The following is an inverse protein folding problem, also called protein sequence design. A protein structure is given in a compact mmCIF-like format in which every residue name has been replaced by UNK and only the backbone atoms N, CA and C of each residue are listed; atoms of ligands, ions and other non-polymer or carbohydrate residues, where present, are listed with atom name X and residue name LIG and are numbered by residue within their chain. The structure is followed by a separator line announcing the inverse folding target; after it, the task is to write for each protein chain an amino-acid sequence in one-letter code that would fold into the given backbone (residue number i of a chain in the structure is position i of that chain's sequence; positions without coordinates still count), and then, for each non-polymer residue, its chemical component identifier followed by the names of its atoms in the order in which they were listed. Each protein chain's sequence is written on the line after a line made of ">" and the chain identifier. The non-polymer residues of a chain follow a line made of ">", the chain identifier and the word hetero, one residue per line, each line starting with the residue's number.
data_IF_970868761408
#
_entry.id   IF_970868761408
#
_cell.length_a   1.000
_cell.length_b   1.000
_cell.length_c   1.000
_cell.angle_alpha   90.00
_cell.angle_beta   90.00
_cell.angle_gamma   90.00
#
_symmetry.space_group_name_H-M   'P 1'
#
loop_
_entity.id
_entity.type
_entity.pdbx_description
1 polymer ?
#
# COMPACT_ATOMS: atom_id res chain seq x y z
N UNK A 1 12.47 0.79 -20.12
CA UNK A 1 11.52 0.78 -18.76
C UNK A 1 10.49 -0.20 -18.63
N UNK A 2 10.24 -0.02 -17.52
CA UNK A 2 9.09 -1.49 -17.03
C UNK A 2 7.76 -0.70 -17.23
N UNK A 3 6.97 -1.39 -17.72
CA UNK A 3 5.60 -0.66 -17.97
C UNK A 3 4.93 -0.54 -16.71
N UNK A 4 4.39 0.72 -16.45
CA UNK A 4 3.70 0.97 -15.15
C UNK A 4 2.32 -0.35 -15.13
N UNK A 5 1.76 -0.98 -14.06
CA UNK A 5 0.88 -2.02 -13.46
C UNK A 5 -0.08 -1.46 -12.52
N UNK A 6 -1.22 -1.71 -12.68
CA UNK A 6 -2.06 -1.51 -11.83
C UNK A 6 -2.21 -3.23 -10.86
N UNK A 7 -3.10 -3.21 -9.91
CA UNK A 7 -3.89 -4.57 -9.54
C UNK A 7 -4.92 -4.76 -10.22
N UNK A 8 -5.32 -6.44 -11.13
CA UNK A 8 -6.31 -6.82 -11.40
C UNK A 8 -7.19 -6.68 -10.95
N UNK A 9 -7.54 -6.72 -9.56
CA UNK A 9 -8.39 -6.72 -8.63
C UNK A 9 -9.43 -4.63 -8.82
N UNK A 10 -8.21 -3.94 -9.50
CA UNK A 10 -8.73 -2.61 -9.62
C UNK A 10 -9.87 -2.87 -10.61
N UNK A 11 -9.77 -3.82 -11.92
CA UNK A 11 -10.13 -3.78 -13.06
C UNK A 11 -11.71 -4.71 -12.74
N UNK A 12 -12.08 -5.45 -11.76
CA UNK A 12 -13.27 -5.84 -11.29
C UNK A 12 -13.91 -4.95 -11.06
N UNK A 13 -14.09 -3.80 -10.51
CA UNK A 13 -15.15 -2.77 -10.55
C UNK A 13 -15.21 -2.42 -11.34
N UNK A 14 -14.80 -2.10 -12.30
CA UNK A 14 -15.18 -1.53 -13.83
C UNK A 14 -15.95 -2.88 -14.94
N UNK A 15 -15.59 -4.24 -14.37
CA UNK A 15 -15.94 -5.12 -14.65
C UNK A 15 -17.40 -5.11 -14.24
N UNK A 16 -17.90 -4.98 -13.24
CA UNK A 16 -19.04 -5.51 -12.44
C UNK A 16 -19.91 -4.36 -12.69
N UNK A 17 -19.19 -2.56 -13.07
CA UNK A 17 -20.19 -1.98 -13.60
C UNK A 17 -20.79 -2.21 -15.17
N UNK A 18 -19.86 -2.21 -15.90
CA UNK A 18 -19.98 -3.20 -17.33
C UNK A 18 -21.07 -3.76 -17.71
N UNK A 19 -21.14 -4.98 -16.39
CA UNK A 19 -22.51 -6.29 -16.38
C UNK A 19 -23.25 -5.40 -15.82
N UNK A 20 -23.41 -4.52 -15.13
CA UNK A 20 -25.00 -3.61 -14.22
C UNK A 20 -25.11 -2.95 -15.48
N UNK A 21 -24.33 -2.47 -16.60
CA UNK A 21 -24.95 -1.78 -18.14
C UNK A 21 -25.94 -2.91 -18.95
N UNK A 22 -25.61 -4.52 -18.72
CA UNK A 22 -25.93 -5.44 -19.19
C UNK A 22 -24.35 -5.66 -20.66
N UNK A 23 -23.59 -5.10 -20.69
CA UNK A 23 -22.58 -5.58 -21.35
C UNK A 23 -21.56 -6.46 -21.16
N UNK A 24 -21.14 -7.43 -22.42
CA UNK A 24 -20.30 -8.83 -21.81
C UNK A 24 -18.83 -8.33 -21.23
N UNK A 25 -18.46 -8.00 -20.19
CA UNK A 25 -17.47 -7.40 -19.70
C UNK A 25 -16.24 -8.27 -20.12
N UNK A 26 -16.23 -9.44 -20.52
CA UNK A 26 -15.24 -10.45 -20.60
C UNK A 26 -14.72 -10.10 -22.02
N UNK A 27 -15.58 -9.80 -23.04
CA UNK A 27 -15.51 -10.25 -24.50
C UNK A 27 -14.68 -8.99 -24.34
N UNK A 28 -15.14 -7.52 -23.72
CA UNK A 28 -15.01 -6.18 -23.62
C UNK A 28 -12.96 -6.08 -22.67
N UNK A 29 -12.84 -7.41 -21.86
CA UNK A 29 -11.81 -7.64 -21.27
C UNK A 29 -10.71 -7.67 -22.16
N UNK A 30 -11.39 -8.66 -23.06
CA UNK A 30 -10.45 -9.81 -24.30
C UNK A 30 -10.08 -8.78 -25.53
N UNK A 31 -10.79 -8.03 -26.14
CA UNK A 31 -10.83 -6.96 -26.33
C UNK A 31 -9.58 -5.37 -26.96
N UNK A 32 -9.50 -5.24 -25.29
CA UNK A 32 -8.40 -4.89 -24.31
C UNK A 32 -7.24 -5.54 -24.33
N UNK A 33 -6.92 -7.07 -24.78
CA UNK A 33 -6.30 -7.44 -24.57
C UNK A 33 -5.61 -7.47 -23.35
N UNK A 34 -6.97 -7.99 -22.08
CA UNK A 34 -7.01 -8.43 -20.92
C UNK A 34 -7.13 -9.60 -20.67
N UNK A 35 -6.68 -10.59 -19.67
CA UNK A 35 -7.32 -11.94 -19.42
C UNK A 35 -8.23 -12.08 -18.20
N UNK A 36 -9.21 -12.12 -18.51
CA UNK A 36 -10.32 -12.11 -17.75
C UNK A 36 -10.13 -12.46 -16.10
N UNK A 37 -9.94 -14.41 -16.52
CA UNK A 37 -9.18 -15.10 -14.90
C UNK A 37 -8.24 -14.60 -14.40
N UNK A 38 -7.16 -13.77 -14.74
CA UNK A 38 -6.60 -13.12 -14.00
C UNK A 38 -6.67 -12.30 -12.81
N UNK A 39 -7.96 -11.51 -12.88
CA UNK A 39 -8.79 -10.59 -11.82
C UNK A 39 -9.00 -11.68 -10.52
N UNK A 40 -9.00 -13.22 -10.71
CA UNK A 40 -9.37 -13.44 -9.21
C UNK A 40 -8.26 -14.09 -8.27
N UNK A 41 -6.98 -13.61 -8.76
CA UNK A 41 -5.67 -13.62 -8.41
C UNK A 41 -5.04 -12.60 -7.84
N UNK A 42 -5.47 -12.35 -6.45
CA UNK A 42 -5.33 -11.08 -5.26
C UNK A 42 -3.96 -10.41 -5.90
N UNK A 43 -2.55 -11.40 -6.38
CA UNK A 43 -1.50 -10.60 -6.79
C UNK A 43 -1.34 -9.86 -8.08
N UNK A 44 -2.29 -10.57 -9.11
CA UNK A 44 -2.10 -10.34 -10.65
C UNK A 44 -2.23 -8.64 -10.83
N UNK A 45 -1.49 -8.46 -11.92
CA UNK A 45 -1.28 -7.00 -12.63
C UNK A 45 -1.42 -7.07 -13.74
N UNK A 46 -2.26 -6.23 -14.41
CA UNK A 46 -2.53 -5.43 -15.63
C UNK A 46 -1.22 -4.06 -15.62
N UNK A 47 -0.80 -4.55 -17.10
CA UNK A 47 -0.12 -3.19 -17.65
C UNK A 47 -1.29 -2.00 -18.24
N UNK A 48 -0.60 -0.48 -17.52
CA UNK A 48 -1.03 0.49 -17.77
C UNK A 48 -2.21 0.65 -19.13
N UNK A 49 -1.01 -0.14 -20.04
CA UNK A 49 -1.87 0.40 -21.66
C UNK A 49 -2.88 -0.58 -21.87
N UNK A 50 -2.53 -1.71 -21.26
CA UNK A 50 -4.07 -2.78 -21.37
C UNK A 50 -5.12 -2.09 -20.44
N UNK A 51 -5.02 -1.42 -19.03
CA UNK A 51 -6.02 -0.74 -18.72
C UNK A 51 -6.66 0.18 -19.29
N UNK A 52 -6.10 1.29 -19.67
CA UNK A 52 -6.54 2.72 -20.62
C UNK A 52 -7.03 2.07 -21.70
N UNK A 53 -6.90 1.38 -22.38
CA UNK A 53 -7.37 0.44 -23.70
C UNK A 53 -8.92 -0.08 -23.30
N UNK A 54 -9.06 -0.82 -22.00
CA UNK A 54 -10.03 -1.54 -21.60
C UNK A 54 -10.98 -0.05 -21.13
N UNK A 55 -10.39 1.06 -20.65
CA UNK A 55 -11.82 2.46 -20.21
C UNK A 55 -12.17 3.06 -21.53
N UNK A 56 -11.19 3.10 -22.56
CA UNK A 56 -11.79 3.36 -24.24
C UNK A 56 -12.57 2.57 -24.64
N UNK A 57 -12.76 1.26 -24.33
CA UNK A 57 -13.39 -0.04 -25.77
C UNK A 57 -14.85 0.34 -24.14
N UNK A 58 -14.63 0.54 -22.84
CA UNK A 58 -15.80 0.60 -22.14
C UNK A 58 -16.65 1.89 -22.13
N UNK A 59 -15.89 2.88 -22.43
CA UNK A 59 -16.92 4.50 -22.98
C UNK A 59 -17.07 4.07 -23.95
N UNK A 60 -16.63 3.70 -25.06
CA UNK A 60 -17.20 3.28 -26.47
C UNK A 60 -18.41 2.59 -26.69
N UNK A 61 -18.21 1.00 -25.49
CA UNK A 61 -19.35 0.52 -25.39
C UNK A 61 -20.39 0.74 -25.11
N UNK A 62 -20.64 1.45 -23.70
CA UNK A 62 -21.83 1.99 -22.60
C UNK A 62 -21.84 3.48 -23.56
N UNK A 63 -20.91 4.39 -24.20
CA UNK A 63 -21.79 6.02 -24.54
C UNK A 63 -21.65 6.60 -23.60
N UNK A 64 -21.39 6.23 -21.91
CA UNK A 64 -21.28 6.87 -20.91
C UNK A 64 -19.62 6.89 -20.69
N UNK A 65 -19.16 8.70 -21.11
CA UNK A 65 -18.11 9.07 -20.68
C UNK A 65 -17.64 9.42 -19.44
N UNK A 66 -18.81 8.88 -18.33
CA UNK A 66 -19.16 9.57 -16.54
C UNK A 66 -18.71 8.11 -16.00
N UNK A 67 -18.26 6.76 -17.01
CA UNK A 67 -18.45 5.69 -16.26
C UNK A 67 -17.57 5.41 -15.27
N UNK A 68 -16.25 6.49 -14.98
CA UNK A 68 -15.47 6.47 -14.10
C UNK A 68 -15.92 6.55 -12.39
N UNK A 69 -16.80 7.52 -12.51
CA UNK A 69 -17.34 7.95 -11.24
C UNK A 69 -18.55 6.61 -10.98
N UNK A 70 -19.42 6.31 -11.59
CA UNK A 70 -20.22 4.94 -11.19
C UNK A 70 -19.36 3.40 -10.50
N UNK A 71 -18.31 3.79 -11.52
CA UNK A 71 -17.31 2.17 -10.77
C UNK A 71 -17.22 2.29 -9.20
N UNK A 72 -16.44 3.51 -8.77
CA UNK A 72 -16.66 3.98 -7.13
C UNK A 72 -17.83 3.45 -6.48
N UNK A 73 -18.87 3.30 -6.67
CA UNK A 73 -20.02 1.90 -5.85
C UNK A 73 -19.79 0.85 -5.92
N UNK A 74 -18.77 -0.42 -6.40
CA UNK A 74 -18.19 -1.64 -6.58
C UNK A 74 -17.08 -1.67 -5.83
N UNK A 75 -16.25 -0.69 -5.71
CA UNK A 75 -15.16 -0.85 -4.85
C UNK A 75 -15.99 -1.04 -3.38
N UNK A 76 -15.27 -1.94 -2.35
CA UNK A 76 -15.17 -2.22 -1.00
C UNK A 76 -14.04 -2.42 -0.49
N UNK A 77 -13.59 -2.30 1.32
CA UNK A 77 -12.44 -2.26 1.79
C UNK A 77 -11.78 -3.41 1.08
N UNK A 78 -13.13 -4.56 1.33
CA UNK A 78 -12.75 -6.02 0.44
C UNK A 78 -11.55 -6.07 -0.71
N UNK A 79 -11.63 -4.80 -1.55
CA UNK A 79 -11.30 -4.94 -3.08
C UNK A 79 -10.02 -4.64 -2.62
N UNK A 80 -9.26 -3.78 -1.89
CA UNK A 80 -8.25 -4.14 -1.49
C UNK A 80 -7.16 -4.81 -0.23
N UNK A 81 -8.04 -5.75 0.08
CA UNK A 81 -7.41 -6.85 1.16
C UNK A 81 -6.78 -5.76 2.57
N UNK A 82 -5.68 -6.08 2.74
CA UNK A 82 -5.07 -5.73 3.98
C UNK A 82 -4.79 -4.61 3.99
N UNK A 83 -4.85 -3.29 2.46
CA UNK A 83 -4.70 -2.26 2.72
C UNK A 83 -6.44 -1.65 2.84
N UNK A 84 -7.23 -2.41 2.45
CA UNK A 84 -9.06 -2.10 2.46
C UNK A 84 -9.21 -2.13 4.09
N UNK A 85 -8.71 -3.18 4.54
CA UNK A 85 -8.78 -3.26 6.60
C UNK A 85 -8.02 -2.17 7.37
N UNK A 86 -6.80 -2.03 6.98
CA UNK A 86 -6.07 -0.92 7.44
C UNK A 86 -6.78 0.28 7.50
N UNK A 87 -7.32 1.02 6.53
CA UNK A 87 -8.15 2.19 5.61
C UNK A 87 -9.56 1.88 6.97
N UNK A 88 -9.88 1.26 6.90
CA UNK A 88 -10.75 0.73 7.84
C UNK A 88 -11.15 1.24 9.65
N UNK A 89 -9.65 0.85 9.61
CA UNK A 89 -9.59 0.58 11.34
C UNK A 89 -8.83 2.37 11.57
N UNK A 90 -8.41 2.45 10.57
CA UNK A 90 -7.86 4.22 10.72
C UNK A 90 -8.52 4.93 12.30
N UNK A 91 -8.27 5.72 12.64
CA UNK A 91 -8.82 6.83 13.76
C UNK A 91 -9.28 8.39 13.00
N UNK A 92 -8.85 8.59 12.20
CA UNK A 92 -9.34 9.87 11.38
C UNK A 92 -9.15 9.91 9.94
N UNK A 93 -9.76 10.40 9.33
CA UNK A 93 -9.64 10.46 7.91
C UNK A 93 -8.00 11.18 7.27
N UNK A 94 -7.54 11.74 7.87
CA UNK A 94 -5.82 12.30 8.16
C UNK A 94 -5.00 10.96 7.80
N UNK A 95 -4.99 10.08 8.91
CA UNK A 95 -4.87 9.04 8.71
C UNK A 95 -5.33 7.75 7.76
N UNK A 96 -6.33 7.84 6.96
CA UNK A 96 -7.15 7.22 6.45
C UNK A 96 -6.16 7.49 4.85
N UNK A 97 -6.23 8.64 4.60
CA UNK A 97 -5.46 9.33 3.43
C UNK A 97 -3.68 9.54 3.24
N UNK A 98 -3.46 9.25 4.55
CA UNK A 98 -1.55 8.83 5.11
C UNK A 98 -1.35 7.69 4.36
N UNK A 99 -2.10 6.46 5.07
CA UNK A 99 -2.04 5.20 4.45
C UNK A 99 -2.45 4.65 2.72
N UNK A 100 -3.36 5.73 2.12
CA UNK A 100 -3.42 5.80 1.12
C UNK A 100 -2.25 5.74 0.38
N UNK A 101 -1.76 7.41 0.25
CA UNK A 101 -0.70 8.07 0.08
C UNK A 101 0.77 6.75 -0.05
N UNK A 102 1.05 6.22 1.15
CA UNK A 102 1.97 5.21 1.91
C UNK A 102 2.11 3.92 1.35
N UNK A 103 0.38 3.49 0.58
CA UNK A 103 0.37 2.13 0.23
C UNK A 103 -0.09 2.35 -1.05
N UNK A 104 0.02 3.12 -1.92
CA UNK A 104 -0.56 3.31 -3.09
C UNK A 104 -0.15 2.52 -3.93
N UNK A 105 1.32 2.46 -4.45
CA UNK A 105 2.12 1.75 -5.65
C UNK A 105 1.82 0.05 -5.17
N UNK A 106 1.40 -0.67 -4.09
CA UNK A 106 0.66 -2.12 -3.92
C UNK A 106 -0.61 -2.18 -5.09
N UNK A 107 -1.19 -1.04 -5.34
CA UNK A 107 -2.59 -0.55 -6.25
C UNK A 107 -2.21 -0.57 -7.54
N UNK A 108 -1.13 0.84 -7.65
CA UNK A 108 -1.17 0.95 -8.88
C UNK A 108 0.47 1.99 -8.94
N UNK A 109 1.56 1.42 -9.90
CA UNK A 109 2.54 2.57 -10.12
C UNK A 109 2.20 3.24 -11.08
N UNK A 110 1.10 3.72 -11.94
CA UNK A 110 0.76 4.86 -13.02
C UNK A 110 0.12 6.06 -12.21
N UNK A 111 0.27 6.14 -10.77
CA UNK A 111 0.19 7.20 -10.30
C UNK A 111 1.27 7.74 -8.57
N UNK A 112 1.10 8.75 -8.72
CA UNK A 112 1.59 8.91 -7.50
C UNK A 112 0.76 10.38 -6.29
N UNK A 113 0.60 9.42 -5.13
CA UNK A 113 -0.60 10.49 -4.48
C UNK A 113 0.38 11.15 -2.88
N UNK A 114 -0.02 12.35 -3.17
CA UNK A 114 0.34 13.41 -2.26
C UNK A 114 -0.91 13.87 -1.71
N UNK A 115 -0.38 14.00 -0.02
CA UNK A 115 -1.40 14.76 0.98
C UNK A 115 -0.58 15.64 1.57
N UNK A 116 -1.22 17.46 1.32
CA UNK A 116 -0.52 18.49 1.88
C UNK A 116 -1.60 19.11 3.00
N UNK A 117 -0.87 19.32 3.60
CA UNK A 117 -2.01 20.66 4.35
C UNK A 117 -1.11 21.96 3.80
N UNK A 118 -2.16 22.85 3.50
CA UNK A 118 -2.12 24.36 3.81
C UNK A 118 -3.00 25.39 4.03
N UNK A 119 -2.87 26.10 5.14
CA UNK A 119 -3.56 26.47 6.01
C UNK A 119 -4.51 25.91 6.64
N UNK A 120 -6.15 25.36 6.60
CA UNK A 120 -7.06 24.70 7.20
C UNK A 120 -7.86 24.06 6.12
N UNK A 121 -6.83 23.55 5.39
CA UNK A 121 -7.20 22.79 3.92
C UNK A 121 -6.11 21.50 3.64
N UNK A 122 -6.69 20.07 3.38
CA UNK A 122 -5.93 19.41 2.80
C UNK A 122 -6.00 19.14 1.49
N UNK A 123 -5.07 19.07 0.63
CA UNK A 123 -4.79 18.90 -0.87
C UNK A 123 -4.01 17.94 -1.18
N UNK A 124 -5.23 17.06 -2.01
CA UNK A 124 -4.63 15.26 -2.04
C UNK A 124 -4.61 15.45 -3.81
N UNK A 125 -3.14 15.02 -4.16
CA UNK A 125 -2.83 15.45 -5.47
C UNK A 125 -2.87 14.15 -5.55
N UNK A 126 -3.54 13.64 -7.23
CA UNK A 126 -3.20 12.67 -8.16
C UNK A 126 -2.42 12.80 -8.88
N UNK A 127 -0.90 12.51 -9.51
CA UNK A 127 0.42 12.67 -10.16
C UNK A 127 0.28 12.31 -10.96
N UNK A 128 0.69 12.22 -12.28
CA UNK A 128 1.20 11.36 -13.25
C UNK A 128 3.02 11.24 -13.09
N UNK A 129 3.23 10.16 -12.86
CA UNK A 129 4.89 10.64 -12.64
C UNK A 129 5.29 10.83 -13.92
N UNK A 130 6.22 11.91 -14.00
CA UNK A 130 7.02 12.29 -15.73
C UNK A 130 7.76 11.57 -16.54
N UNK A 131 7.91 10.50 -16.32
CA UNK A 131 8.33 8.91 -16.68
C UNK A 131 7.20 8.11 -17.12
N UNK A 132 5.91 8.21 -17.01
CA UNK A 132 5.03 7.42 -16.98
C UNK A 132 3.60 7.72 -17.85
N UNK A 133 3.27 7.22 -18.75
CA UNK A 133 2.11 7.59 -19.70
C UNK A 133 0.87 7.94 -18.62
N UNK A 134 0.15 9.11 -19.33
CA UNK A 134 -1.30 9.34 -18.46
C UNK A 134 -2.07 8.17 -18.45
N UNK A 135 -2.46 8.01 -17.20
CA UNK A 135 -4.17 6.94 -17.55
C UNK A 135 -5.29 7.83 -18.25
N UNK A 136 -5.93 6.94 -18.04
CA UNK A 136 -7.51 7.12 -18.85
C UNK A 136 -7.95 8.36 -18.11
N UNK A 137 -8.93 9.28 -18.62
CA UNK A 137 -9.16 10.16 -17.68
C UNK A 137 -10.36 9.63 -16.69
N UNK A 138 -11.08 8.41 -17.40
CA UNK A 138 -11.76 7.96 -16.61
C UNK A 138 -11.61 7.01 -15.13
N UNK A 139 -10.10 6.79 -15.50
CA UNK A 139 -9.17 5.93 -14.42
C UNK A 139 -9.00 7.18 -13.23
N UNK A 140 -8.79 8.06 -13.45
CA UNK A 140 -8.78 9.02 -12.66
C UNK A 140 -9.74 9.75 -12.00
N UNK A 141 -11.29 10.00 -12.89
CA UNK A 141 -12.36 10.40 -12.27
C UNK A 141 -12.86 8.84 -11.06
N UNK A 142 -12.64 7.81 -12.22
CA UNK A 142 -12.81 6.85 -10.71
C UNK A 142 -12.09 6.95 -9.18
N UNK A 143 -10.60 6.88 -9.41
CA UNK A 143 -10.36 7.14 -7.85
C UNK A 143 -10.49 8.69 -7.47
N UNK A 144 -10.94 9.45 -7.94
CA UNK A 144 -11.50 10.76 -7.64
C UNK A 144 -12.73 10.18 -6.18
N UNK A 145 -13.85 9.53 -7.68
CA UNK A 145 -14.93 9.53 -7.00
C UNK A 145 -15.24 8.19 -5.44
N UNK A 146 -14.00 7.17 -6.03
CA UNK A 146 -13.67 6.74 -4.14
C UNK A 146 -13.42 7.15 -3.16
N UNK A 147 -12.51 7.91 -3.22
CA UNK A 147 -11.66 8.91 -2.57
C UNK A 147 -13.29 9.81 -1.78
N UNK A 148 -13.37 10.70 -2.18
CA UNK A 148 -14.97 11.21 -1.79
C UNK A 148 -15.71 10.07 -1.33
N UNK A 149 -16.17 9.36 -1.76
CA UNK A 149 -16.95 7.79 -1.03
C UNK A 149 -16.59 7.20 0.13
N UNK A 150 -15.17 7.06 0.19
CA UNK A 150 -14.56 7.26 0.71
C UNK A 150 -14.80 7.92 2.24
N UNK A 151 -14.88 8.75 2.24
CA UNK A 151 -14.73 10.33 3.08
C UNK A 151 -16.34 9.91 3.52
N UNK A 152 -17.35 10.08 2.99
CA UNK A 152 -18.92 9.76 2.92
C UNK A 152 -19.21 8.55 3.67
N UNK A 153 -18.88 7.31 3.44
CA UNK A 153 -18.86 6.49 4.65
C UNK A 153 -18.10 6.24 5.66
N UNK A 154 -16.93 7.64 6.13
CA UNK A 154 -17.11 7.83 7.62
C UNK A 154 -17.84 9.26 8.04
N UNK A 155 -17.46 10.06 7.54
CA UNK A 155 -18.14 11.25 7.80
C UNK A 155 -19.81 11.77 7.66
N UNK A 156 -20.58 10.60 6.68
CA UNK A 156 -21.74 10.44 6.40
C UNK A 156 -22.06 10.83 5.02
N UNK A 157 -23.50 10.39 4.48
CA UNK A 157 -23.86 10.14 3.16
C UNK A 157 -23.71 11.57 2.63
N UNK A 158 -23.93 12.68 3.65
CA UNK A 158 -23.94 14.18 2.37
C UNK A 158 -22.65 14.76 3.23
N UNK A 159 -21.82 14.28 3.53
CA UNK A 159 -20.21 14.90 3.04
C UNK A 159 -19.68 15.21 1.75
N UNK A 160 -19.46 16.64 1.31
CA UNK A 160 -18.52 17.28 -0.13
C UNK A 160 -17.08 17.34 0.36
N UNK A 161 -16.36 17.44 -0.16
CA UNK A 161 -15.16 18.07 0.00
C UNK A 161 -15.13 19.38 -0.57
N UNK A 162 -14.33 20.32 -0.14
CA UNK A 162 -14.36 21.81 -0.36
C UNK A 162 -14.23 22.43 -1.97
N UNK A 163 -13.78 21.77 -3.26
CA UNK A 163 -13.70 21.62 -4.56
C UNK A 163 -12.80 20.32 -5.04
N UNK A 164 -13.21 20.49 -6.16
CA UNK A 164 -12.51 19.06 -7.03
C UNK A 164 -11.73 19.92 -7.91
N UNK A 165 -10.32 19.64 -8.80
CA UNK A 165 -9.98 20.12 -9.94
C UNK A 165 -9.27 18.84 -10.76
N UNK A 166 -10.00 18.67 -11.98
CA UNK A 166 -9.63 17.70 -12.79
C UNK A 166 -9.03 18.26 -14.40
N UNK A 167 -7.62 17.37 -14.54
CA UNK A 167 -6.89 17.82 -15.77
C UNK A 167 -7.80 17.53 -16.93
N UNK A 168 -9.22 16.76 -16.89
CA UNK A 168 -9.56 16.36 -18.33
C UNK A 168 -10.42 17.70 -18.76
N UNK A 169 -10.62 17.72 -20.05
CA UNK A 169 -11.65 18.42 -20.64
C UNK A 169 -12.85 18.58 -19.86
N UNK A 170 -13.31 19.80 -20.13
CA UNK A 170 -14.50 20.19 -19.75
C UNK A 170 -15.64 19.01 -20.81
N UNK A 171 -16.36 17.94 -19.56
CA UNK A 171 -17.67 16.77 -20.84
C UNK A 171 -18.72 17.58 -20.94
N UNK A 172 -19.00 16.71 -22.28
CA UNK A 172 -20.19 17.58 -23.15
C UNK A 172 -21.08 17.86 -21.92
N UNK A 173 -21.34 16.97 -20.68
CA UNK A 173 -22.17 17.15 -19.85
C UNK A 173 -21.88 17.11 -18.12
N UNK A 174 -21.36 17.92 -17.90
CA UNK A 174 -20.68 18.15 -16.90
C UNK A 174 -21.23 17.86 -15.30
N UNK A 175 -22.50 17.45 -15.62
CA UNK A 175 -23.99 17.01 -14.24
C UNK A 175 -23.35 16.09 -13.65
N UNK A 176 -22.75 15.06 -13.86
CA UNK A 176 -22.44 13.50 -13.49
C UNK A 176 -21.78 14.04 -12.83
N UNK A 177 -20.28 14.46 -12.76
CA UNK A 177 -19.66 14.97 -12.05
C UNK A 177 -20.24 15.90 -10.60
N UNK A 178 -20.50 16.94 -10.93
CA UNK A 178 -21.16 17.98 -10.05
C UNK A 178 -22.61 16.72 -9.02
N UNK A 179 -23.30 16.08 -9.53
CA UNK A 179 -23.83 15.43 -8.96
C UNK A 179 -22.98 14.29 -7.74
N UNK A 180 -21.96 13.59 -8.24
CA UNK A 180 -21.16 12.32 -7.66
C UNK A 180 -20.30 13.52 -6.35
N UNK A 181 -19.92 14.55 -7.23
CA UNK A 181 -19.05 15.14 -5.86
C UNK A 181 -19.82 16.21 -5.06
N UNK A 182 -20.88 16.76 -5.25
CA UNK A 182 -21.84 17.69 -4.38
C UNK A 182 -20.80 18.73 -3.56
N UNK A 183 -19.91 19.20 -4.76
CA UNK A 183 -18.61 20.16 -4.79
C UNK A 183 -18.74 21.27 -5.82
N UNK A 184 -17.92 22.23 -6.21
CA UNK A 184 -17.22 22.92 -7.42
C UNK A 184 -16.46 21.86 -7.77
N UNK A 185 -16.64 21.70 -9.45
CA UNK A 185 -15.53 20.89 -10.35
C UNK A 185 -14.95 21.96 -10.72
N UNK A 186 -13.50 21.67 -10.86
CA UNK A 186 -12.79 22.64 -11.75
C UNK A 186 -12.29 21.99 -12.63
N UNK A 187 -12.89 21.96 -14.04
CA UNK A 187 -12.19 21.04 -15.53
C UNK A 187 -11.00 21.39 -16.53
N UNK A 188 -10.18 20.99 -17.00
CA UNK A 188 -8.93 21.55 -17.60
C UNK A 188 -8.26 22.32 -16.51
N UNK A 189 -7.80 21.85 -15.00
CA UNK A 189 -7.11 22.17 -14.42
C UNK A 189 -5.63 21.75 -14.43
N UNK A 190 -4.43 22.59 -14.23
CA UNK A 190 -3.36 22.43 -13.84
C UNK A 190 -2.50 20.88 -13.36
N UNK A 191 -3.27 20.25 -12.41
CA UNK A 191 -3.58 19.64 -11.78
C UNK A 191 -4.53 18.82 -11.07
N UNK A 192 -4.64 17.38 -11.23
CA UNK A 192 -6.20 16.44 -10.55
C UNK A 192 -5.82 16.32 -8.49
N UNK A 193 -6.55 17.32 -8.68
CA UNK A 193 -6.76 17.59 -6.69
C UNK A 193 -8.34 17.41 -6.33
N UNK A 194 -8.04 16.49 -4.95
CA UNK A 194 -8.85 17.05 -4.07
C UNK A 194 -9.07 17.92 -2.51
N UNK A 195 -9.65 18.76 -2.59
CA UNK A 195 -9.68 19.54 -1.28
C UNK A 195 -10.52 18.96 -0.25
N UNK A 196 -9.94 19.22 0.81
CA UNK A 196 -10.93 18.79 2.05
C UNK A 196 -10.80 19.93 3.14
N UNK A 197 -11.46 19.80 4.08
CA UNK A 197 -11.29 21.09 5.25
C UNK A 197 -11.19 19.81 6.33
N UNK A 198 -9.87 20.62 6.90
CA UNK A 198 -9.20 19.98 8.08
C UNK A 198 -9.90 19.56 9.40
N UNK A 199 -10.38 20.58 9.34
CA UNK A 199 -11.63 20.32 10.74
C UNK A 199 -12.28 18.83 10.60
N UNK A 200 -12.06 18.39 9.19
CA UNK A 200 -13.52 17.34 9.07
C UNK A 200 -12.13 15.99 8.98
N UNK A 201 -10.90 16.42 7.96
CA UNK A 201 -9.99 15.55 8.44
C UNK A 201 -9.23 14.95 9.61
N UNK A 202 -9.28 15.68 10.84
CA UNK A 202 -8.58 15.21 11.67
C UNK A 202 -9.57 15.13 12.78
N UNK A 203 -11.10 15.20 12.50
CA UNK A 203 -12.09 14.48 13.61
C UNK A 203 -12.02 12.89 13.77
N UNK A 204 -12.16 12.66 15.44
CA UNK A 204 -11.74 11.58 15.20
C UNK A 204 -13.29 10.35 14.90
N UNK A 205 -12.52 8.90 14.41
CA UNK A 205 -13.69 8.34 13.89
C UNK A 205 -14.16 7.37 14.47
N UNK A 206 -15.43 6.94 15.39
CA UNK A 206 -15.90 6.09 15.80
C UNK A 206 -15.51 4.63 16.17
N UNK A 207 -15.27 3.95 14.52
CA UNK A 207 -15.36 2.83 13.93
C UNK A 207 -13.54 2.38 14.22
N UNK A 208 -12.85 3.36 14.92
CA UNK A 208 -11.07 2.96 15.17
C UNK A 208 -11.28 1.87 15.79
N UNK A 209 -10.11 0.88 15.31
CA UNK A 209 -9.84 -0.52 15.76
C UNK A 209 -8.51 -0.66 15.82
N UNK A 210 -7.83 0.24 16.85
CA UNK A 210 -6.24 -0.02 16.77
C UNK A 210 -5.56 -1.75 16.38
N UNK A 211 -6.13 -2.42 17.30
CA UNK A 211 -5.44 -3.50 16.99
C UNK A 211 -5.55 -4.24 15.78
N UNK A 212 -6.72 -3.88 14.78
CA UNK A 212 -7.31 -4.03 13.65
C UNK A 212 -5.87 -3.72 12.30
N UNK A 213 -5.91 -2.49 12.90
CA UNK A 213 -5.17 -1.70 12.51
C UNK A 213 -3.46 -1.88 11.87
N UNK A 214 -2.65 -2.32 13.16
CA UNK A 214 -1.41 -3.18 13.70
C UNK A 214 -1.55 -3.71 12.70
N UNK A 215 -2.07 -5.12 12.95
CA UNK A 215 -2.09 -6.12 12.35
C UNK A 215 -2.41 -6.38 10.65
N UNK A 216 -3.25 -5.24 10.26
CA UNK A 216 -3.14 -4.87 8.57
C UNK A 216 -2.11 -4.18 8.33
N UNK A 217 -1.30 -3.29 9.49
CA UNK A 217 -0.03 -2.53 8.98
C UNK A 217 1.29 -3.52 8.93
N UNK A 218 1.57 -4.66 9.54
CA UNK A 218 2.31 -6.05 9.61
C UNK A 218 2.01 -6.26 8.52
N UNK A 219 0.90 -6.44 7.67
CA UNK A 219 1.08 -7.25 6.68
C UNK A 219 1.31 -6.59 5.41
N UNK A 220 0.78 -5.13 5.61
CA UNK A 220 1.22 -4.06 3.90
C UNK A 220 2.74 -4.20 4.13
N UNK A 221 3.59 -4.09 5.29
CA UNK A 221 4.67 -3.86 5.89
C UNK A 221 5.69 -4.83 5.15
N UNK A 222 4.96 -5.89 5.06
CA UNK A 222 5.59 -7.41 4.74
C UNK A 222 5.81 -7.08 3.20
N UNK A 223 4.43 -6.47 2.42
CA UNK A 223 4.15 -6.91 1.31
C UNK A 223 4.68 -5.87 0.55
N UNK A 224 4.80 -4.59 1.24
CA UNK A 224 5.65 -2.82 0.46
C UNK A 224 7.26 -3.61 0.63
N UNK A 225 8.00 -4.72 1.68
CA UNK A 225 9.22 -4.86 1.07
C UNK A 225 9.42 -5.90 0.17
N UNK A 226 8.50 -6.98 -0.17
CA UNK A 226 8.32 -7.90 -1.24
C UNK A 226 8.26 -7.24 -2.54
N UNK A 227 7.27 -5.99 -2.56
CA UNK A 227 7.10 -5.38 -4.00
C UNK A 227 8.40 -4.31 -4.33
N UNK A 228 9.25 -3.76 -3.88
CA UNK A 228 10.69 -3.17 -4.14
C UNK A 228 11.84 -4.38 -5.08
N UNK A 229 12.10 -4.43 -5.92
CA UNK A 229 13.67 -5.09 -6.03
C UNK A 229 14.07 -4.92 -4.78
N UNK A 230 14.30 -6.41 -4.39
CA UNK A 230 14.49 -6.47 -3.24
C UNK A 230 15.90 -6.46 -3.20
N UNK A 231 16.87 -5.79 -2.56
CA UNK A 231 18.17 -5.46 -2.21
C UNK A 231 18.74 -6.95 -1.62
N UNK A 232 19.89 -7.09 -1.45
CA UNK A 232 20.42 -8.20 -1.10
C UNK A 232 20.53 -7.99 0.30
N UNK A 233 20.33 -6.51 0.69
CA UNK A 233 20.65 -6.68 2.04
C UNK A 233 18.96 -7.32 3.07
N UNK A 234 18.25 -7.02 1.96
CA UNK A 234 16.64 -7.22 2.24
C UNK A 234 16.41 -8.69 2.45
N UNK A 235 17.04 -9.26 1.33
CA UNK A 235 16.86 -10.52 1.13
C UNK A 235 17.60 -11.69 2.04
N UNK A 236 18.84 -11.00 2.41
CA UNK A 236 20.05 -11.85 3.39
C UNK A 236 19.35 -11.42 5.00
N UNK A 237 18.51 -10.51 5.69
CA UNK A 237 17.69 -9.77 6.71
C UNK A 237 16.68 -11.19 6.62
N UNK A 238 15.70 -11.13 5.24
CA UNK A 238 14.35 -11.96 5.22
C UNK A 238 15.26 -13.44 6.31
N UNK A 239 16.07 -13.85 5.00
CA UNK A 239 16.86 -15.48 5.20
C UNK A 239 17.42 -15.36 6.52
N UNK A 240 17.80 -14.32 7.04
CA UNK A 240 18.32 -14.66 8.74
C UNK A 240 17.26 -15.28 9.50
N UNK A 241 15.90 -14.00 10.06
CA UNK A 241 15.31 -14.18 10.50
C UNK A 241 14.09 -15.08 10.54
N UNK A 242 14.18 -15.91 9.05
CA UNK A 242 13.42 -16.82 9.40
C UNK A 242 14.42 -18.15 9.72
N UNK A 243 15.51 -18.39 9.58
CA UNK A 243 16.37 -19.37 10.41
C UNK A 243 16.98 -19.16 11.86
N UNK A 244 16.72 -18.31 12.47
CA UNK A 244 17.15 -17.83 13.27
C UNK A 244 16.22 -18.91 14.91
N UNK A 245 14.84 -19.22 14.76
CA UNK A 245 14.48 -20.18 15.12
C UNK A 245 15.36 -21.73 15.55
N UNK A 246 16.11 -21.91 14.35
CA UNK A 246 16.77 -23.59 13.82
C UNK A 246 18.30 -23.60 14.63
N UNK A 247 18.50 -22.04 14.90
CA UNK A 247 19.86 -21.55 15.64
C UNK A 247 20.90 -20.50 14.77
N UNK A 248 21.86 -20.05 15.20
CA UNK A 248 23.05 -19.43 14.34
C UNK A 248 23.09 -19.25 13.19
N UNK A 249 22.53 -18.36 11.93
CA UNK A 249 22.85 -18.88 10.71
C UNK A 249 24.44 -18.25 10.43
N UNK A 250 24.99 -19.11 9.69
CA UNK A 250 26.19 -18.91 9.27
C UNK A 250 26.09 -18.22 8.00
N UNK A 251 26.45 -17.19 7.45
CA UNK A 251 26.80 -16.78 6.07
C UNK A 251 26.96 -17.64 4.65
N UNK A 252 27.76 -19.03 5.24
CA UNK A 252 27.50 -20.29 4.21
C UNK A 252 26.25 -20.68 3.90
N UNK A 253 25.36 -20.98 4.95
CA UNK A 253 24.12 -21.33 4.78
C UNK A 253 22.90 -20.71 4.99
N UNK A 254 23.29 -19.15 4.90
CA UNK A 254 22.30 -18.09 4.10
C UNK A 254 22.66 -17.79 2.67
N UNK A 255 24.12 -17.95 2.38
CA UNK A 255 24.27 -17.62 1.37
C UNK A 255 23.25 -19.07 0.21
N UNK A 256 23.34 -20.00 0.84
CA UNK A 256 22.99 -21.24 -0.21
C UNK A 256 21.13 -21.78 0.08
N UNK A 257 20.81 -20.57 0.58
CA UNK A 257 19.23 -20.59 0.75
C UNK A 257 19.15 -19.96 -0.36
N UNK A 258 20.09 -18.56 -0.65
CA UNK A 258 19.43 -17.87 -1.72
C UNK A 258 20.04 -17.77 -2.62
N UNK A 259 20.72 -19.38 -3.08
CA UNK A 259 21.11 -20.03 -4.22
C UNK A 259 22.31 -19.39 -5.11
N UNK A 260 23.10 -19.01 -3.46
CA UNK A 260 24.19 -17.79 -4.15
C UNK A 260 25.70 -18.86 -3.33
N UNK A 261 27.06 -18.69 -4.27
CA UNK A 261 27.95 -18.92 -3.06
C UNK A 261 28.77 -18.03 -2.24
N UNK A 262 29.02 -18.07 -1.01
CA UNK A 262 29.38 -17.29 -0.06
C UNK A 262 30.32 -16.27 -0.44
N UNK A 263 31.03 -16.10 -2.05
CA UNK A 263 31.79 -15.22 -2.41
C UNK A 263 30.61 -14.31 -2.93
N UNK A 264 29.52 -14.58 -3.99
CA UNK A 264 28.82 -13.74 -4.42
C UNK A 264 27.75 -13.12 -3.36
N UNK A 265 27.70 -14.10 -2.28
CA UNK A 265 26.97 -13.20 -1.21
C UNK A 265 27.85 -11.88 -0.82
N UNK A 266 28.54 -11.76 -0.64
CA UNK A 266 29.80 -10.86 0.38
C UNK A 266 29.50 -9.72 -0.88
N UNK A 267 30.15 -9.82 -2.24
CA UNK A 267 30.02 -9.11 -2.86
C UNK A 267 28.81 -8.57 -3.39
N UNK A 268 27.92 -8.98 -3.38
CA UNK A 268 26.33 -8.33 -3.30
C UNK A 268 26.02 -7.55 -2.07
N UNK A 269 26.47 -7.93 -0.88
CA UNK A 269 26.06 -7.38 -0.04
C UNK A 269 26.93 -5.74 0.02
N UNK A 270 28.38 -6.33 -0.62
CA UNK A 270 29.48 -5.01 -0.42
C UNK A 270 29.05 -4.01 -1.40
N UNK A 271 28.36 -4.26 -2.45
CA UNK A 271 28.01 -3.71 -3.58
C UNK A 271 26.78 -2.65 -3.19
N UNK A 272 26.11 -3.39 -1.84
CA UNK A 272 25.10 -2.14 -1.20
C UNK A 272 25.54 -1.69 0.15
N UNK A 273 27.17 -1.68 0.25
CA UNK A 273 27.84 -1.28 1.36
C UNK A 273 27.31 -1.70 2.81
N UNK A 274 27.11 -3.19 2.64
CA UNK A 274 26.58 -3.87 3.97
C UNK A 274 27.20 -5.37 3.92
N UNK A 275 27.28 -5.97 5.67
CA UNK A 275 27.88 -6.42 5.97
C UNK A 275 27.18 -8.02 6.82
N UNK A 276 27.46 -9.21 6.29
CA UNK A 276 26.67 -10.23 7.01
C UNK A 276 26.30 -9.98 8.40
N UNK A 277 27.62 -9.96 9.01
CA UNK A 277 27.59 -10.35 10.82
C UNK A 277 26.90 -8.67 11.47
N UNK A 278 26.65 -7.28 10.17
CA UNK A 278 26.32 -6.39 10.61
C UNK A 278 24.40 -6.71 10.57
N UNK A 279 24.37 -7.21 9.71
CA UNK A 279 22.94 -7.43 9.24
C UNK A 279 22.43 -8.29 10.38
N UNK A 280 22.97 -9.45 10.60
CA UNK A 280 22.67 -10.47 11.87
C UNK A 280 22.74 -9.98 13.08
N UNK A 281 23.33 -9.02 13.70
CA UNK A 281 23.11 -8.61 14.92
C UNK A 281 22.15 -7.50 14.59
N UNK A 282 21.50 -6.65 13.22
CA UNK A 282 20.78 -5.51 13.91
C UNK A 282 19.21 -6.31 13.34
N UNK A 283 18.73 -7.50 12.85
CA UNK A 283 17.94 -8.47 12.70
C UNK A 283 17.94 -8.65 13.99
N UNK A 284 18.89 -9.67 15.46
CA UNK A 284 18.67 -10.30 16.16
C UNK A 284 18.36 -8.57 17.11
N UNK A 285 18.98 -8.26 17.01
CA UNK A 285 18.66 -6.37 17.73
C UNK A 285 17.35 -6.11 17.61
N UNK A 286 16.94 -5.76 16.70
CA UNK A 286 15.30 -5.47 16.51
C UNK A 286 14.44 -6.57 17.07
N UNK A 287 15.17 -7.95 16.92
CA UNK A 287 13.69 -8.99 16.92
C UNK A 287 13.68 -9.07 18.80
N UNK A 288 14.90 -8.83 19.13
CA UNK A 288 14.75 -8.84 20.67
C UNK A 288 14.29 -7.63 21.58
N UNK A 289 14.31 -5.99 21.01
CA UNK A 289 13.61 -5.14 21.53
C UNK A 289 11.96 -5.41 21.25
N UNK A 290 11.62 -5.95 20.03
CA UNK A 290 10.24 -6.26 19.98
C UNK A 290 9.56 -7.45 21.25
N UNK A 291 10.55 -8.08 21.22
CA UNK A 291 10.41 -9.45 22.41
C UNK A 291 10.28 -9.27 23.67
N UNK A 292 11.29 -8.15 24.21
CA UNK A 292 11.34 -7.82 25.48
C UNK A 292 10.00 -6.52 25.29
N UNK A 293 9.43 -6.37 24.70
CA UNK A 293 7.92 -5.12 24.90
C UNK A 293 6.81 -6.33 25.16
N UNK A 294 6.69 -7.65 25.12
CA UNK A 294 5.84 -8.01 25.67
C UNK A 294 6.13 -9.31 26.98
N UNK A 295 5.35 -8.69 28.04
CA UNK A 295 5.47 -9.49 29.53
C UNK A 295 5.61 -10.90 29.61
N UNK A 296 4.36 -11.37 28.58
CA UNK A 296 4.41 -13.19 28.70
C UNK A 296 5.68 -13.74 28.28
N UNK A 297 6.80 -13.20 27.23
CA UNK A 297 8.10 -13.62 26.69
C UNK A 297 9.25 -13.79 27.95
N UNK A 298 9.68 -14.69 27.60
CA UNK A 298 10.58 -15.06 29.06
C UNK A 298 12.07 -14.53 28.31
N UNK A 299 12.95 -14.30 28.65
CA UNK A 299 14.44 -14.10 28.54
C UNK A 299 15.04 -15.43 27.87
N UNK A 300 14.43 -16.83 28.12
CA UNK A 300 15.13 -17.64 27.97
C UNK A 300 14.10 -18.34 26.86
N UNK A 301 13.00 -18.25 26.35
CA UNK A 301 12.34 -18.00 25.19
C UNK A 301 12.91 -16.84 23.84
N UNK A 302 13.49 -15.58 24.42
CA UNK A 302 14.18 -14.33 23.63
C UNK A 302 15.28 -15.10 23.25
N UNK A 303 16.15 -15.20 23.79
CA UNK A 303 17.44 -16.35 23.82
C UNK A 303 17.10 -17.49 22.80
N UNK A 304 16.47 -17.76 22.77
CA UNK A 304 15.87 -19.52 21.88
C UNK A 304 15.61 -18.75 20.43
N UNK A 305 14.76 -17.87 20.34
CA UNK A 305 14.14 -17.38 19.20
C UNK A 305 15.51 -16.98 17.91
N UNK A 306 16.62 -15.86 19.51
CA UNK A 306 17.18 -15.15 18.37
C UNK A 306 18.49 -16.15 18.09
N UNK A 307 18.29 -17.48 17.72
CA UNK A 307 19.58 -18.53 17.92
C UNK A 307 20.83 -18.12 19.00
N UNK A 308 20.36 -17.58 20.08
CA UNK A 308 21.71 -17.56 20.86
C UNK A 308 21.72 -19.14 22.04
N UNK A 309 22.93 -19.51 22.23
CA UNK A 309 23.09 -20.74 22.88
C UNK A 309 22.84 -20.87 24.18
N UNK A 310 22.61 -19.43 24.67
CA UNK A 310 22.12 -19.51 26.63
C UNK A 310 22.24 -18.15 26.27
N UNK A 311 21.12 -17.97 27.61
CA UNK A 311 20.70 -16.63 28.68
C UNK A 311 21.91 -15.56 28.63
N UNK A 312 22.88 -16.06 29.14
CA UNK A 312 24.34 -15.55 29.14
C UNK A 312 24.94 -15.04 28.03
N UNK A 313 24.63 -15.41 26.96
CA UNK A 313 25.03 -14.95 25.67
C UNK A 313 24.40 -13.86 24.54
N UNK A 314 23.25 -14.19 25.11
CA UNK A 314 21.90 -13.15 24.64
C UNK A 314 22.06 -12.31 25.44
N UNK A 315 22.18 -12.03 26.47
CA UNK A 315 22.31 -10.79 27.42
C UNK A 315 23.58 -9.88 27.50
N UNK A 316 24.99 -10.53 26.69
CA UNK A 316 25.92 -9.88 26.71
C UNK A 316 26.07 -9.08 25.25
N UNK A 317 25.44 -9.58 24.54
CA UNK A 317 24.88 -9.72 23.15
C UNK A 317 23.98 -8.17 23.16
N UNK A 318 22.97 -7.81 23.91
CA UNK A 318 22.14 -7.41 23.71
C UNK A 318 22.54 -6.15 24.78
N UNK A 319 23.23 -5.95 25.60
CA UNK A 319 23.77 -5.39 26.31
C UNK A 319 24.89 -4.16 25.51
N UNK A 320 25.71 -4.88 25.05
CA UNK A 320 26.67 -5.00 23.23
C UNK A 320 26.14 -3.67 22.56
N UNK A 321 24.72 -4.24 22.28
CA UNK A 321 24.05 -3.13 20.99
C UNK A 321 23.25 -2.27 22.18
N UNK A 322 22.55 -2.04 22.82
CA UNK A 322 21.89 -0.92 23.62
C UNK A 322 22.24 -0.39 25.05
N UNK A 323 23.50 -0.74 25.39
CA UNK A 323 24.03 -0.48 26.77
C UNK A 323 23.67 -0.84 27.99
N UNK A 324 22.51 -1.49 27.86
CA UNK A 324 21.64 -2.49 29.13
C UNK A 324 21.47 -3.64 29.38
N UNK A 325 21.35 -4.16 30.24
CA UNK A 325 20.68 -5.36 30.13
C UNK A 325 19.43 -5.49 29.87
N UNK A 326 18.91 -6.80 29.42
CA UNK A 326 17.50 -7.13 28.71
C UNK A 326 16.83 -7.01 29.94
N UNK A 327 16.98 -7.26 30.92
CA UNK A 327 16.49 -7.11 32.71
C UNK A 327 16.24 -5.01 32.81
N UNK A 328 17.09 -4.75 32.53
CA UNK A 328 16.76 -2.69 32.48
C UNK A 328 16.07 -2.41 31.63
N UNK A 329 16.32 -3.10 30.15
CA UNK A 329 15.11 -2.81 29.37
C UNK A 329 13.58 -2.79 29.82
N UNK A 330 14.01 -4.03 30.34
CA UNK A 330 12.51 -4.22 30.62
C UNK A 330 11.98 -3.58 31.93
N UNK A 331 12.65 -3.60 32.67
CA UNK A 331 11.68 -2.56 34.00
C UNK A 331 12.20 -1.16 33.29
N UNK A 332 12.54 -0.87 32.54
CA UNK A 332 12.12 0.94 32.47
C UNK A 332 10.92 0.75 31.28
N UNK A 333 10.19 -0.39 30.85
CA UNK A 333 9.35 -0.24 30.63
C UNK A 333 7.64 -0.12 30.79
N UNK A 334 8.31 -0.25 32.45
CA UNK A 334 6.86 -0.41 33.18
C UNK A 334 6.69 0.93 33.91
#
# INVERSE_FOLDING_TARGET
>A
MIEPTSLASWTRALRKQLEALGLDSDALCREAGLDPQLMDDPNARYPLSATTRLWEVAVKASGDPAIGLRVSRFVSPTSFHALGYALVASGSLREVFERIVRYHQMVSDALELELNLHDDRYCFHLKVPESSPAPAFEAIDAFAAIYVRTCRNRLGRDYAPLAVYLRRPEPADPKHWHTVFRAPVFFAADEDRLEFAASDFDSHLDDANPELAEHSKTVLECTLTQSKPLTWERKVRSAIEAQLPEGEPSAEHIAQALHLTLRSLQRHLADEGCRFDTLLNECRENLALLHLRDPQCSLSEISYLLGFADISSFSRAFKRWTGMTPGQFRDGLH
#
